data_IF_969916687410
#
_entry.id   IF_969916687410
#
_cell.length_a   1.000
_cell.length_b   1.000
_cell.length_c   1.000
_cell.angle_alpha   90.00
_cell.angle_beta   90.00
_cell.angle_gamma   90.00
#
_symmetry.space_group_name_H-M   'P 1'
#
loop_
_entity.id
_entity.type
_entity.pdbx_description
1 polymer ?
#
# COMPACT_ATOMS: atom_id res chain seq x y z
N UNK A 1 20.69 -55.24 -17.65
CA UNK A 1 20.38 -53.39 -17.28
C UNK A 1 18.91 -53.27 -16.69
N UNK A 2 19.14 -53.04 -15.12
CA UNK A 2 17.52 -52.93 -13.87
C UNK A 2 17.69 -51.82 -14.09
N UNK A 3 16.77 -51.28 -14.57
CA UNK A 3 16.53 -49.48 -13.90
C UNK A 3 15.58 -49.79 -12.92
N UNK A 4 16.47 -49.07 -11.75
CA UNK A 4 15.87 -48.51 -10.40
C UNK A 4 14.70 -47.94 -10.57
N UNK A 5 13.74 -47.80 -10.07
CA UNK A 5 12.81 -46.98 -9.64
C UNK A 5 13.03 -46.22 -8.62
N UNK A 6 12.71 -44.66 -9.19
CA UNK A 6 13.21 -43.60 -8.36
C UNK A 6 11.84 -43.32 -7.62
N UNK A 7 12.53 -43.28 -6.01
CA UNK A 7 11.43 -42.66 -5.29
C UNK A 7 11.02 -41.38 -5.14
N UNK A 8 9.78 -41.48 -5.09
CA UNK A 8 8.64 -40.15 -4.75
C UNK A 8 9.31 -39.29 -3.32
N UNK A 9 9.96 -38.13 -3.35
CA UNK A 9 9.70 -37.93 -1.53
C UNK A 9 8.25 -36.86 -1.65
N UNK A 10 8.16 -37.06 -0.35
CA UNK A 10 6.56 -36.18 -0.16
C UNK A 10 6.35 -34.77 0.12
N UNK A 11 8.20 -34.03 -0.18
CA UNK A 11 7.35 -32.84 0.12
C UNK A 11 8.31 -31.83 -0.42
N UNK A 12 7.95 -31.72 -1.95
CA UNK A 12 8.13 -30.55 -3.01
C UNK A 12 7.02 -30.11 -3.20
N UNK A 13 6.08 -28.88 -2.31
CA UNK A 13 5.24 -27.97 -3.10
C UNK A 13 6.26 -27.14 -4.18
N UNK A 14 4.93 -27.85 -5.16
CA UNK A 14 5.83 -27.22 -6.37
C UNK A 14 6.05 -25.24 -6.38
N UNK A 15 7.05 -24.61 -6.73
CA UNK A 15 7.14 -23.11 -6.64
C UNK A 15 5.61 -23.13 -7.30
N UNK A 16 5.01 -22.33 -6.89
CA UNK A 16 3.23 -21.87 -7.40
C UNK A 16 3.85 -20.79 -8.74
N UNK A 17 3.58 -21.73 -9.61
CA UNK A 17 3.70 -20.90 -10.77
C UNK A 17 2.67 -20.00 -10.99
N UNK A 18 3.03 -18.65 -10.94
CA UNK A 18 1.78 -17.75 -11.32
C UNK A 18 1.49 -18.09 -13.30
N UNK A 19 0.41 -18.09 -13.36
CA UNK A 19 0.30 -18.73 -14.57
C UNK A 19 -0.05 -17.46 -15.70
N UNK A 20 0.55 -17.44 -16.20
CA UNK A 20 1.97 -16.53 -17.05
C UNK A 20 0.89 -16.42 -18.53
N UNK A 21 -0.56 -16.79 -18.52
CA UNK A 21 -1.40 -17.19 -19.83
C UNK A 21 -2.20 -15.40 -20.03
N UNK A 22 -1.67 -15.12 -20.96
CA UNK A 22 -2.19 -13.75 -21.50
C UNK A 22 -2.49 -12.40 -21.12
N UNK A 23 -2.55 -11.18 -21.38
CA UNK A 23 -1.56 -10.11 -21.26
C UNK A 23 -2.81 -8.83 -21.80
N UNK A 24 -3.82 -9.16 -22.12
CA UNK A 24 -4.78 -8.56 -22.68
C UNK A 24 -5.69 -7.86 -21.03
N UNK A 25 -6.37 -6.55 -21.19
CA UNK A 25 -7.32 -5.93 -20.15
C UNK A 25 -8.19 -6.72 -21.61
N UNK A 26 -9.00 -7.49 -21.45
CA UNK A 26 -10.43 -7.97 -22.12
C UNK A 26 -11.14 -7.49 -21.23
N UNK A 27 -12.24 -7.66 -22.06
CA UNK A 27 -14.14 -7.29 -21.85
C UNK A 27 -14.05 -7.95 -20.63
N UNK A 28 -13.84 -9.15 -20.36
CA UNK A 28 -14.19 -9.80 -18.89
C UNK A 28 -13.09 -8.67 -17.65
N UNK A 29 -12.52 -7.99 -18.27
CA UNK A 29 -12.34 -7.10 -16.65
C UNK A 29 -13.21 -6.91 -16.27
N UNK A 30 -14.11 -5.96 -16.77
CA UNK A 30 -15.66 -5.36 -16.29
C UNK A 30 -16.50 -6.24 -15.51
N UNK A 31 -16.30 -7.56 -15.48
CA UNK A 31 -17.63 -8.41 -15.34
C UNK A 31 -16.83 -9.99 -14.13
N UNK A 32 -15.50 -10.17 -14.33
CA UNK A 32 -14.69 -11.08 -13.53
C UNK A 32 -13.57 -10.69 -13.35
N UNK A 33 -13.09 -9.19 -12.63
CA UNK A 33 -11.93 -8.83 -12.09
C UNK A 33 -10.99 -10.04 -11.68
N UNK A 34 -9.93 -10.90 -11.62
CA UNK A 34 -8.88 -11.24 -10.96
C UNK A 34 -7.87 -10.80 -10.35
N UNK A 35 -7.14 -11.20 -9.31
CA UNK A 35 -6.21 -11.26 -8.77
C UNK A 35 -5.00 -10.39 -9.49
N UNK A 36 -4.75 -10.53 -10.88
CA UNK A 36 -3.95 -10.48 -12.17
C UNK A 36 -4.43 -8.80 -12.56
N UNK A 37 -5.70 -8.81 -12.75
CA UNK A 37 -6.33 -7.46 -12.52
C UNK A 37 -5.81 -6.11 -11.71
N UNK A 38 -5.83 -7.00 -10.40
CA UNK A 38 -5.69 -5.81 -9.24
C UNK A 38 -4.32 -5.65 -8.87
N UNK A 39 -3.45 -6.46 -9.71
CA UNK A 39 -1.99 -6.26 -9.39
C UNK A 39 -1.65 -5.12 -10.64
N UNK A 40 -2.03 -5.74 -11.79
CA UNK A 40 -1.54 -4.81 -12.88
C UNK A 40 -2.06 -3.14 -12.80
N UNK A 41 -3.80 -2.52 -12.05
CA UNK A 41 -3.83 -1.59 -11.43
C UNK A 41 -3.12 -0.78 -10.56
N UNK A 42 -2.96 -2.01 -9.47
CA UNK A 42 -1.74 -1.30 -8.51
C UNK A 42 -0.59 -0.83 -8.81
N UNK A 43 -0.12 -1.51 -9.84
CA UNK A 43 1.38 -1.17 -10.30
C UNK A 43 0.95 0.07 -11.46
N UNK A 44 0.01 0.40 -12.17
CA UNK A 44 -0.66 1.42 -12.78
C UNK A 44 -0.66 2.97 -11.46
N UNK A 45 -1.76 2.53 -10.74
CA UNK A 45 -1.57 3.44 -9.77
C UNK A 45 -0.55 3.78 -9.44
N UNK A 46 0.45 2.93 -8.97
CA UNK A 46 2.38 3.37 -8.31
C UNK A 46 2.54 4.40 -9.26
N UNK A 47 2.99 4.08 -10.42
CA UNK A 47 3.13 5.00 -11.69
C UNK A 47 2.60 6.41 -11.58
N UNK A 48 1.28 6.49 -11.81
CA UNK A 48 0.52 7.49 -11.69
C UNK A 48 0.74 8.90 -10.62
N UNK A 49 0.94 7.53 -9.16
CA UNK A 49 0.78 8.46 -7.68
C UNK A 49 2.19 9.07 -7.78
N UNK A 50 3.47 8.04 -7.75
CA UNK A 50 4.54 9.00 -8.31
C UNK A 50 4.98 10.07 -9.02
N UNK A 51 4.25 9.44 -10.00
CA UNK A 51 4.51 10.94 -10.94
C UNK A 51 3.58 12.64 -10.23
N UNK A 52 2.43 12.35 -10.03
CA UNK A 52 1.75 13.05 -9.00
C UNK A 52 2.05 13.50 -8.19
N UNK A 53 2.73 13.06 -7.01
CA UNK A 53 3.82 13.28 -5.70
C UNK A 53 4.79 13.93 -6.43
N UNK A 54 5.78 14.14 -7.37
CA UNK A 54 6.90 14.67 -7.78
C UNK A 54 6.11 16.29 -8.39
N UNK A 55 5.21 15.79 -9.62
CA UNK A 55 4.46 17.03 -9.86
C UNK A 55 4.48 17.94 -8.91
N UNK A 56 3.42 17.55 -7.47
CA UNK A 56 2.57 18.30 -6.37
C UNK A 56 4.13 18.97 -5.98
N UNK A 57 4.82 18.21 -5.98
CA UNK A 57 6.26 18.93 -4.75
C UNK A 57 6.92 20.30 -5.93
N UNK A 58 7.02 19.74 -7.15
CA UNK A 58 7.16 20.86 -8.07
C UNK A 58 6.38 21.85 -8.31
N UNK A 59 5.17 21.65 -8.10
CA UNK A 59 3.83 23.05 -8.18
C UNK A 59 3.99 23.71 -6.91
N UNK A 60 4.44 22.74 -5.60
CA UNK A 60 4.82 23.20 -4.47
C UNK A 60 6.03 24.50 -4.35
N UNK A 61 6.92 24.48 -5.01
CA UNK A 61 8.39 25.43 -5.19
C UNK A 61 7.79 25.93 -6.38
N UNK A 62 6.65 25.91 -7.23
CA UNK A 62 7.15 27.15 -8.10
C UNK A 62 5.79 27.62 -7.97
N UNK A 63 4.31 27.33 -7.35
CA UNK A 63 3.47 27.98 -7.14
C UNK A 63 3.30 29.10 -5.60
N UNK A 64 4.08 28.35 -4.52
CA UNK A 64 4.25 28.63 -3.07
C UNK A 64 2.67 28.37 -2.67
N UNK A 65 2.26 27.20 -2.96
CA UNK A 65 1.27 26.37 -2.90
C UNK A 65 0.98 25.52 -1.31
N UNK A 66 0.35 25.79 -0.16
CA UNK A 66 0.29 25.03 1.02
C UNK A 66 -0.76 23.43 0.53
N UNK A 67 -1.33 23.99 -0.56
CA UNK A 67 -2.42 22.66 -0.59
C UNK A 67 -1.57 22.09 -1.72
N UNK A 68 -0.48 22.78 -2.82
CA UNK A 68 -0.12 21.15 -3.30
C UNK A 68 1.00 20.47 -2.90
N UNK A 69 1.74 21.23 -1.38
CA UNK A 69 2.47 20.51 -0.47
C UNK A 69 1.56 18.96 0.17
N UNK A 70 0.36 19.57 0.65
CA UNK A 70 -0.55 18.50 0.90
C UNK A 70 -1.06 17.22 -0.26
N UNK A 71 -1.19 17.95 -1.64
CA UNK A 71 -1.82 16.83 -2.24
C UNK A 71 -0.10 15.98 -3.21
N UNK A 72 0.81 16.48 -2.46
CA UNK A 72 2.21 15.55 -3.04
C UNK A 72 2.70 14.60 -2.07
N UNK A 73 1.95 14.85 -0.91
CA UNK A 73 2.33 14.07 0.62
C UNK A 73 1.21 12.77 0.46
N UNK A 74 -0.49 13.47 0.05
CA UNK A 74 -1.08 12.51 -0.42
C UNK A 74 -0.64 11.70 -1.17
N UNK A 75 -0.07 11.96 -2.07
CA UNK A 75 0.27 11.02 -3.54
C UNK A 75 1.41 9.89 -3.14
N UNK A 76 2.06 10.53 -2.04
CA UNK A 76 3.34 9.24 -1.55
C UNK A 76 2.60 8.56 -0.16
N UNK A 77 1.41 8.78 -0.12
CA UNK A 77 0.46 7.52 0.82
C UNK A 77 0.17 6.92 -0.10
N UNK A 78 -0.65 7.32 -1.25
CA UNK A 78 -1.41 6.57 -2.40
C UNK A 78 -0.59 5.50 -2.66
N UNK A 79 0.88 6.08 -3.16
CA UNK A 79 1.84 5.20 -3.48
C UNK A 79 1.95 4.14 -2.80
N UNK A 80 2.61 4.33 -1.22
CA UNK A 80 2.83 3.24 -0.15
C UNK A 80 1.36 2.29 -0.44
N UNK A 81 0.42 2.41 -0.03
CA UNK A 81 -0.63 1.68 -0.27
C UNK A 81 -0.62 1.40 -1.23
N UNK A 82 -0.98 1.71 -2.69
CA UNK A 82 -0.89 1.04 -3.90
C UNK A 82 0.84 -0.33 -4.00
N UNK A 83 1.75 -0.03 -3.07
CA UNK A 83 2.59 -1.07 -2.94
C UNK A 83 2.96 -2.06 -2.43
N UNK A 84 2.00 -1.92 -1.33
CA UNK A 84 1.17 -3.31 -0.21
C UNK A 84 0.83 -3.19 -0.90
N UNK A 85 -0.90 -3.24 -1.70
CA UNK A 85 -1.36 -3.87 -2.89
C UNK A 85 -0.79 -4.84 -3.38
N UNK A 86 0.12 -4.25 -4.23
CA UNK A 86 1.31 -4.93 -5.47
C UNK A 86 2.15 -6.16 -5.14
N UNK A 87 2.58 -5.83 -3.80
CA UNK A 87 2.65 -6.80 -2.68
C UNK A 87 1.82 -8.41 -2.51
N UNK A 88 0.23 -7.67 -1.68
CA UNK A 88 -0.36 -8.65 -1.79
C UNK A 88 -0.52 -9.42 -2.87
N UNK A 89 -1.10 -9.24 -3.46
CA UNK A 89 -1.33 -9.85 -4.93
C UNK A 89 -0.02 -10.65 -5.76
N UNK A 90 0.80 -10.10 -5.40
CA UNK A 90 2.13 -11.10 -6.32
C UNK A 90 2.70 -12.28 -5.51
N UNK A 91 2.25 -11.83 -4.50
CA UNK A 91 2.51 -13.83 -3.33
C UNK A 91 1.48 -14.17 -3.00
N UNK A 92 -0.30 -14.07 -4.30
CA UNK A 92 -1.17 -15.33 -4.37
C UNK A 92 -2.53 -14.45 -3.85
N UNK A 93 -2.30 -13.26 -2.98
CA UNK A 93 -3.34 -12.62 -2.72
C UNK A 93 -4.26 -13.00 -1.36
N UNK A 94 -5.73 -12.89 -1.58
CA UNK A 94 -6.81 -13.83 -1.13
C UNK A 94 -7.26 -14.84 -1.52
N UNK A 95 -6.43 -15.73 -2.40
CA UNK A 95 -6.84 -16.88 -3.01
C UNK A 95 -5.82 -17.66 -2.45
N UNK A 96 -4.62 -17.50 -1.51
CA UNK A 96 -3.75 -17.93 -0.81
C UNK A 96 -3.99 -19.17 -0.21
N UNK A 97 -3.43 -20.29 0.43
CA UNK A 97 -3.36 -21.07 1.47
C UNK A 97 -4.13 -19.93 2.74
N UNK A 98 -4.39 -20.62 3.75
CA UNK A 98 -5.13 -19.66 5.07
C UNK A 98 -3.90 -19.40 6.06
N UNK A 99 -2.69 -20.13 6.05
CA UNK A 99 -1.33 -19.23 6.93
C UNK A 99 -0.64 -18.56 6.40
N UNK A 100 -1.08 -18.34 4.76
CA UNK A 100 -0.15 -17.20 4.14
C UNK A 100 -1.04 -16.18 4.44
N UNK A 101 -2.50 -16.23 4.07
CA UNK A 101 -3.03 -14.82 4.22
C UNK A 101 -3.06 -14.49 5.45
N UNK A 102 -3.35 -15.36 6.55
CA UNK A 102 -2.78 -14.78 8.01
C UNK A 102 -1.46 -14.06 7.91
N UNK A 103 -0.41 -14.31 7.45
CA UNK A 103 0.61 -13.57 7.36
C UNK A 103 0.62 -12.26 6.68
N UNK A 104 0.20 -12.06 5.47
CA UNK A 104 -0.38 -11.30 4.95
C UNK A 104 -1.15 -9.91 5.52
N UNK A 105 -1.81 -10.77 5.73
CA UNK A 105 -2.55 -9.82 6.47
C UNK A 105 -2.01 -9.15 8.13
N UNK A 106 -0.85 -9.55 8.50
CA UNK A 106 -0.01 -9.54 9.80
C UNK A 106 0.43 -8.20 8.90
N UNK A 107 1.30 -8.30 7.55
CA UNK A 107 2.04 -7.27 7.29
C UNK A 107 1.58 -6.24 6.76
N UNK A 108 0.21 -6.00 6.63
CA UNK A 108 -0.50 -5.47 5.77
C UNK A 108 -0.68 -3.93 7.10
N UNK A 109 -1.23 -5.03 8.13
CA UNK A 109 -1.47 -4.28 9.50
C UNK A 109 -0.48 -3.42 9.77
N UNK A 110 0.94 -3.78 9.66
CA UNK A 110 1.90 -3.31 10.17
C UNK A 110 2.48 -1.90 9.06
N UNK A 111 2.10 -2.01 8.14
CA UNK A 111 2.24 -1.48 6.93
C UNK A 111 1.29 -0.37 6.74
N UNK A 112 0.09 -0.59 7.30
CA UNK A 112 -1.05 0.08 7.77
C UNK A 112 -0.95 1.48 9.10
N UNK A 113 -0.31 1.19 9.97
CA UNK A 113 0.05 1.79 11.13
C UNK A 113 1.37 2.17 10.40
N UNK A 114 2.55 2.61 9.49
CA UNK A 114 3.56 2.98 9.40
C UNK A 114 3.10 3.76 8.19
N UNK A 115 1.77 3.73 8.09
CA UNK A 115 1.32 4.55 6.55
C UNK A 115 -0.10 5.46 7.32
N UNK A 116 -0.65 4.83 8.88
CA UNK A 116 -0.83 6.20 9.85
C UNK A 116 -0.04 7.00 10.50
N UNK A 117 1.60 6.61 10.52
CA UNK A 117 2.22 7.33 11.72
C UNK A 117 2.56 8.50 10.55
N UNK A 118 2.83 8.07 9.14
CA UNK A 118 3.30 8.97 8.19
C UNK A 118 2.07 10.16 8.24
N UNK A 119 0.74 9.54 7.45
CA UNK A 119 0.03 10.63 7.23
C UNK A 119 -0.25 11.54 8.22
N UNK A 120 -0.06 11.03 9.94
CA UNK A 120 0.00 12.21 10.86
C UNK A 120 1.18 13.19 10.68
N UNK A 121 2.34 12.79 10.36
CA UNK A 121 3.80 13.72 10.40
C UNK A 121 3.06 14.67 9.20
N UNK A 122 2.54 13.72 8.12
CA UNK A 122 2.52 14.95 6.73
C UNK A 122 1.38 16.21 7.17
N UNK A 123 0.29 15.22 8.05
CA UNK A 123 -0.84 16.42 8.47
C UNK A 123 -0.17 17.77 9.60
N UNK A 124 0.70 17.53 10.03
CA UNK A 124 1.67 18.22 11.11
C UNK A 124 2.33 19.36 9.77
N UNK A 125 3.01 18.66 8.84
CA UNK A 125 3.97 19.60 8.46
C UNK A 125 2.71 20.40 7.16
N UNK A 126 2.05 19.88 6.77
CA UNK A 126 1.21 20.63 5.77
C UNK A 126 0.42 22.18 6.55
N UNK A 127 0.11 21.66 8.14
CA UNK A 127 -0.73 22.33 8.57
C UNK A 127 0.26 23.58 9.31
N UNK A 128 1.56 23.07 9.36
CA UNK A 128 2.44 24.08 10.16
C UNK A 128 3.01 25.01 8.69
N UNK A 129 3.06 24.33 7.29
CA UNK A 129 3.33 25.40 6.28
C UNK A 129 1.58 26.26 6.26
N UNK A 130 0.57 25.63 5.92
CA UNK A 130 -0.57 26.52 5.84
C UNK A 130 -0.85 27.96 6.76
N UNK A 131 -0.40 27.35 7.74
CA UNK A 131 -0.29 28.84 8.74
C UNK A 131 0.81 30.09 8.40
N UNK A 132 1.79 29.03 8.03
CA UNK A 132 3.21 30.57 7.88
C UNK A 132 2.42 31.02 6.34
N UNK A 133 1.83 30.25 5.39
CA UNK A 133 1.57 30.98 4.24
C UNK A 133 0.30 32.00 4.41
N UNK A 134 -0.59 31.36 5.43
CA UNK A 134 -1.45 32.33 6.27
C UNK A 134 -1.08 33.67 6.69
N UNK A 135 -0.80 33.80 7.52
CA UNK A 135 0.59 34.81 8.44
C UNK A 135 1.15 35.59 7.36
N UNK A 136 1.62 35.44 7.06
CA UNK A 136 2.76 35.90 5.60
C UNK A 136 1.70 37.06 4.42
N UNK A 137 0.76 36.03 4.70
CA UNK A 137 -0.68 36.53 3.38
C UNK A 137 0.25 36.40 1.94
N UNK A 138 1.02 34.98 1.77
CA UNK A 138 1.16 34.51 0.51
C UNK A 138 0.55 34.42 -0.30
N UNK A 139 0.80 34.48 -1.82
CA UNK A 139 -0.45 34.25 -2.71
C UNK A 139 0.50 32.68 -3.49
N UNK A 140 -0.54 32.03 -3.31
CA UNK A 140 0.01 31.09 -4.78
C UNK A 140 -0.07 31.89 -6.46
N UNK A 141 0.79 31.76 -6.79
CA UNK A 141 1.19 32.94 -7.76
C UNK A 141 0.77 32.42 -9.14
N UNK A 142 0.38 31.15 -9.51
CA UNK A 142 0.45 29.87 -10.17
C UNK A 142 -0.63 29.76 -10.75
N UNK A 143 -2.12 30.59 -10.90
CA UNK A 143 -3.41 29.64 -10.95
C UNK A 143 -3.74 28.77 -12.34
N UNK A 144 -2.49 29.02 -13.00
CA UNK A 144 -2.63 28.35 -14.18
C UNK A 144 -2.29 27.05 -13.92
N UNK A 145 -0.82 26.81 -13.64
CA UNK A 145 -0.38 25.44 -13.20
C UNK A 145 -1.28 25.08 -12.09
N UNK A 146 -1.45 25.59 -11.10
CA UNK A 146 -2.52 24.90 -10.26
C UNK A 146 -3.85 24.16 -10.93
N UNK A 147 -4.28 25.43 -11.76
CA UNK A 147 -5.57 24.39 -12.33
C UNK A 147 -4.94 23.00 -13.24
N UNK A 148 -4.22 23.84 -14.19
CA UNK A 148 -3.73 22.54 -15.20
C UNK A 148 -2.81 21.26 -14.37
N UNK A 149 -2.85 21.32 -12.87
CA UNK A 149 -2.03 19.91 -12.57
C UNK A 149 -3.93 19.48 -11.50
N UNK A 150 -4.37 20.22 -10.97
CA UNK A 150 -5.52 19.65 -10.19
C UNK A 150 -6.46 19.08 -11.01
N UNK A 151 -7.18 19.88 -12.34
CA UNK A 151 -8.01 19.15 -13.28
C UNK A 151 -7.80 17.81 -13.60
N UNK A 152 -6.53 17.70 -14.78
CA UNK A 152 -6.21 16.39 -14.74
C UNK A 152 -6.16 15.24 -13.48
N UNK A 153 -5.78 15.61 -12.83
CA UNK A 153 -5.99 14.58 -11.33
C UNK A 153 -6.86 14.30 -10.83
N UNK A 154 -8.05 15.29 -10.77
CA UNK A 154 -9.44 14.95 -10.11
C UNK A 154 -9.61 13.96 -10.48
N UNK A 155 -9.70 14.15 -12.62
CA UNK A 155 -10.20 13.00 -13.26
C UNK A 155 -9.84 11.59 -13.13
N UNK A 156 -8.13 11.61 -12.85
CA UNK A 156 -7.35 10.22 -13.29
C UNK A 156 -7.75 9.45 -11.55
N UNK A 157 -7.58 10.39 -10.67
CA UNK A 157 -7.94 9.70 -9.07
C UNK A 157 -9.23 9.59 -9.21
N UNK A 158 -10.20 10.25 -9.53
CA UNK A 158 -11.68 10.10 -9.65
C UNK A 158 -11.76 8.50 -10.42
N UNK A 159 -11.44 8.44 -11.21
CA UNK A 159 -11.39 7.13 -12.61
C UNK A 159 -10.74 5.63 -11.48
N UNK A 160 -9.36 6.24 -10.78
CA UNK A 160 -9.10 5.30 -10.06
C UNK A 160 -9.31 4.34 -8.98
N UNK A 161 -9.75 5.55 -8.25
CA UNK A 161 -10.73 5.35 -7.11
C UNK A 161 -12.00 4.28 -7.19
N UNK A 162 -13.18 4.94 -8.10
CA UNK A 162 -14.14 3.93 -8.96
C UNK A 162 -13.36 2.56 -9.31
N UNK A 163 -12.72 2.45 -9.85
CA UNK A 163 -11.82 1.17 -10.53
C UNK A 163 -11.64 0.82 -9.57
N UNK A 164 -10.86 0.53 -8.43
CA UNK A 164 -10.49 0.26 -7.12
C UNK A 164 -11.30 -0.15 -6.46
N UNK A 165 -12.74 0.53 -6.32
CA UNK A 165 -13.65 0.15 -5.39
C UNK A 165 -14.20 -1.48 -5.80
N UNK A 166 -14.50 -0.62 -7.29
CA UNK A 166 -15.55 -1.96 -8.16
C UNK A 166 -14.67 -3.27 -7.76
N UNK A 167 -13.40 -3.30 -7.87
CA UNK A 167 -12.31 -4.66 -7.76
C UNK A 167 -12.37 -4.84 -6.25
N UNK A 168 -12.38 -4.14 -4.99
CA UNK A 168 -12.30 -4.46 -3.89
C UNK A 168 -13.56 -5.12 -3.52
N UNK A 169 -14.60 -4.86 -3.57
CA UNK A 169 -15.64 -5.27 -3.56
C UNK A 169 -15.69 -6.60 -4.48
N UNK A 170 -15.45 -6.87 -5.83
CA UNK A 170 -15.71 -8.00 -6.45
C UNK A 170 -14.55 -9.26 -6.17
N UNK A 171 -13.82 -9.03 -5.73
CA UNK A 171 -12.69 -9.11 -4.82
C UNK A 171 -12.71 -9.61 -3.31
N UNK A 172 -13.65 -8.79 -2.35
CA UNK A 172 -13.97 -9.06 -1.31
C UNK A 172 -12.52 -8.60 -0.76
N UNK A 173 -11.34 -7.71 -1.36
CA UNK A 173 -10.07 -7.61 -0.64
C UNK A 173 -9.74 -6.10 0.26
N UNK A 174 -9.97 -7.02 1.81
CA UNK A 174 -9.82 -4.95 2.18
C UNK A 174 -8.72 -4.30 1.85
N UNK A 175 -7.32 -4.99 1.71
CA UNK A 175 -6.50 -4.25 1.17
C UNK A 175 -6.47 -3.21 0.26
N UNK A 176 -7.39 -3.57 -1.20
CA UNK A 176 -7.61 -3.22 -2.35
C UNK A 176 -8.48 -1.85 -1.65
N UNK A 177 -9.56 -2.01 -0.60
CA UNK A 177 -10.55 -1.36 -0.33
C UNK A 177 -9.66 0.12 0.47
N UNK A 178 -8.37 -0.29 1.11
CA UNK A 178 -7.75 0.93 1.74
C UNK A 178 -7.44 1.95 0.64
N UNK A 179 -6.85 1.33 -0.55
CA UNK A 179 -6.27 1.68 -1.61
C UNK A 179 -7.09 2.51 -2.25
N UNK A 180 -8.17 2.04 -2.88
CA UNK A 180 -9.39 2.81 -3.24
C UNK A 180 -9.53 4.28 -2.42
N UNK A 181 -9.63 3.95 -1.10
CA UNK A 181 -9.63 5.35 -0.05
C UNK A 181 -8.81 5.96 -0.16
N UNK A 182 -7.23 5.88 -0.43
CA UNK A 182 -6.08 6.56 -1.13
C UNK A 182 -6.75 7.47 -2.00
N UNK A 183 -6.63 6.78 -3.10
CA UNK A 183 -6.93 7.57 -4.73
C UNK A 183 -8.76 8.32 -4.24
N UNK A 184 -9.51 7.84 -3.74
CA UNK A 184 -10.56 8.94 -3.25
C UNK A 184 -9.93 10.47 -2.40
N UNK A 185 -9.24 10.15 -1.61
CA UNK A 185 -8.40 11.22 -0.93
C UNK A 185 -7.74 12.38 -2.11
N UNK A 186 -7.20 12.05 -2.90
CA UNK A 186 -6.45 12.03 -3.91
C UNK A 186 -7.55 13.14 -4.97
N UNK A 187 -8.23 12.66 -5.37
CA UNK A 187 -9.76 13.05 -5.87
C UNK A 187 -10.27 13.96 -5.49
N UNK A 188 -10.63 14.23 -4.01
CA UNK A 188 -11.10 15.11 -3.51
C UNK A 188 -10.41 16.38 -3.35
N UNK A 189 -8.96 15.94 -3.03
CA UNK A 189 -8.11 16.90 -2.98
C UNK A 189 -7.71 18.19 -3.88
N UNK A 190 -7.22 17.07 -5.14
CA UNK A 190 -7.81 17.71 -6.22
C UNK A 190 -8.81 18.36 -6.70
N UNK A 191 -10.03 17.85 -6.60
CA UNK A 191 -11.04 19.14 -6.52
C UNK A 191 -10.93 20.42 -5.49
N UNK A 192 -10.48 20.17 -4.52
CA UNK A 192 -10.37 21.24 -3.41
C UNK A 192 -9.27 22.03 -4.11
N UNK A 193 -8.35 21.68 -4.56
CA UNK A 193 -7.26 23.02 -4.75
C UNK A 193 -7.98 23.49 -6.51
N UNK A 194 -8.27 22.71 -7.42
CA UNK A 194 -9.07 22.92 -8.91
C UNK A 194 -10.41 23.98 -8.10
N UNK A 195 -10.96 23.95 -7.75
CA UNK A 195 -12.48 24.92 -6.99
C UNK A 195 -11.71 26.07 -6.77
N UNK A 196 -10.55 26.14 -5.91
CA UNK A 196 -10.00 26.89 -4.82
C UNK A 196 -9.17 28.05 -6.12
N UNK A 197 -8.89 27.21 -6.99
CA UNK A 197 -7.52 28.04 -8.19
C UNK A 197 -8.82 28.97 -9.12
N UNK A 198 -9.95 27.89 -9.01
CA UNK A 198 -11.14 29.08 -9.89
C UNK A 198 -11.44 29.70 -9.67
N UNK A 199 -11.92 29.96 -8.17
CA UNK A 199 -12.53 30.85 -7.14
C UNK A 199 -10.87 32.40 -7.29
N UNK A 200 -9.79 31.59 -7.41
CA UNK A 200 -9.18 32.89 -6.96
C UNK A 200 -8.71 33.73 -8.38
N UNK A 201 -8.60 32.83 -9.53
CA UNK A 201 -8.85 33.39 -10.49
C UNK A 201 -9.78 34.51 -11.10
N UNK A 202 -11.13 34.47 -10.47
CA UNK A 202 -12.06 35.37 -10.85
C UNK A 202 -11.87 36.45 -9.31
N UNK A 203 -11.42 36.39 -8.17
CA UNK A 203 -11.20 37.51 -7.45
C UNK A 203 -9.47 37.60 -6.87
N UNK A 204 -8.79 38.55 -6.70
CA UNK A 204 -7.72 38.12 -6.24
C UNK A 204 -7.66 38.93 -4.55
N UNK A 205 -8.76 38.95 -4.07
CA UNK A 205 -9.12 38.92 -2.49
C UNK A 205 -9.58 37.80 -1.93
N UNK A 206 -9.42 36.90 -2.87
CA UNK A 206 -9.32 35.27 -2.29
C UNK A 206 -8.06 34.41 -1.93
N UNK A 207 -7.16 35.30 -1.21
CA UNK A 207 -5.79 34.66 -1.32
C UNK A 207 -5.51 33.46 0.21
N UNK A 208 -7.11 33.69 0.73
CA UNK A 208 -6.92 32.48 1.68
C UNK A 208 -7.23 31.56 1.53
N UNK A 209 -8.00 31.39 0.30
CA UNK A 209 -8.40 29.93 -0.09
C UNK A 209 -7.76 28.68 0.02
N UNK A 210 -6.32 28.89 -0.87
CA UNK A 210 -5.57 27.95 -1.04
C UNK A 210 -4.58 27.58 0.79
N UNK A 211 -4.54 28.29 1.31
CA UNK A 211 -4.42 28.37 3.09
C UNK A 211 -5.29 27.49 3.84
N UNK A 212 -6.86 28.06 3.55
CA UNK A 212 -8.09 27.17 3.74
C UNK A 212 -7.72 25.80 3.84
N UNK A 213 -8.15 25.23 2.29
CA UNK A 213 -7.73 24.19 1.32
C UNK A 213 -6.45 23.09 2.45
N UNK A 214 -5.19 23.84 2.30
CA UNK A 214 -4.83 23.04 2.98
C UNK A 214 -4.91 22.88 4.41
N UNK A 215 -5.05 23.63 5.22
CA UNK A 215 -5.60 23.31 6.77
C UNK A 215 -6.76 23.01 6.72
N UNK A 216 -7.40 22.12 5.95
CA UNK A 216 -8.32 20.83 5.79
C UNK A 216 -7.74 19.32 5.19
N UNK A 217 -6.95 19.96 4.40
CA UNK A 217 -6.52 18.74 3.83
C UNK A 217 -5.46 18.05 5.58
N UNK A 218 -4.43 18.90 6.11
CA UNK A 218 -4.11 18.82 6.99
C UNK A 218 -4.71 18.36 8.23
N UNK A 219 -5.86 18.74 8.61
CA UNK A 219 -6.84 18.22 9.83
C UNK A 219 -7.31 16.84 9.36
N UNK A 220 -7.85 16.44 8.07
CA UNK A 220 -8.52 15.74 7.93
C UNK A 220 -6.74 14.54 7.49
N UNK A 221 -5.90 14.78 7.45
CA UNK A 221 -4.80 13.43 7.18
C UNK A 221 -4.32 13.39 8.95
N UNK A 222 -4.58 14.47 9.74
CA UNK A 222 -4.01 14.18 11.23
C UNK A 222 -5.03 13.63 11.93
N UNK A 223 -6.12 13.55 11.51
CA UNK A 223 -7.74 13.29 12.07
C UNK A 223 -7.60 11.83 11.95
N UNK A 224 -7.46 11.36 9.91
CA UNK A 224 -7.12 9.83 9.96
C UNK A 224 -5.91 8.64 10.30
N UNK A 225 -4.88 9.80 10.89
CA UNK A 225 -4.04 9.09 11.30
C UNK A 225 -4.02 8.73 12.31
N UNK A 226 -4.39 9.68 13.21
CA UNK A 226 -4.82 9.53 14.69
C UNK A 226 -5.65 8.43 14.84
N UNK A 227 -6.46 8.45 14.66
CA UNK A 227 -7.72 7.60 14.20
C UNK A 227 -7.35 5.89 14.13
N UNK A 228 -6.56 5.83 13.13
CA UNK A 228 -5.70 4.75 12.65
C UNK A 228 -4.82 4.11 13.87
N UNK A 229 -4.26 4.97 14.58
CA UNK A 229 -3.31 4.55 15.53
C UNK A 229 -4.08 4.15 16.71
N UNK A 230 -4.91 5.06 17.36
CA UNK A 230 -6.09 4.95 18.44
C UNK A 230 -6.85 3.58 18.16
N UNK A 231 -7.15 3.11 17.20
CA UNK A 231 -8.10 1.80 16.86
C UNK A 231 -7.01 0.81 17.03
N UNK A 232 -6.07 0.87 16.21
CA UNK A 232 -4.59 -0.07 16.81
C UNK A 232 -4.35 -0.55 18.76
N UNK A 233 -4.43 0.79 19.24
CA UNK A 233 -4.43 0.90 20.84
C UNK A 233 -5.37 0.42 21.57
N UNK A 234 -6.48 0.39 21.22
CA UNK A 234 -8.10 -0.17 21.42
C UNK A 234 -7.89 -1.70 21.23
N UNK A 235 -7.40 -1.98 20.22
CA UNK A 235 -7.48 -3.76 20.02
C UNK A 235 -6.29 -4.75 20.58
N UNK A 236 -5.37 -3.42 21.33
CA UNK A 236 -4.97 -4.03 22.56
C UNK A 236 -3.35 -4.19 21.74
N UNK A 237 -2.78 -3.58 20.17
CA UNK A 237 -2.01 -3.59 19.78
C UNK A 237 -0.57 -2.99 20.26
N UNK A 238 -0.23 -3.29 20.89
CA UNK A 238 1.38 -2.38 21.11
C UNK A 238 2.43 -2.03 19.80
N UNK A 239 1.90 -1.35 19.25
CA UNK A 239 2.74 -0.76 18.07
C UNK A 239 4.52 -0.24 18.23
N UNK A 240 3.93 0.29 19.58
CA UNK A 240 5.21 1.13 20.14
C UNK A 240 6.34 0.00 20.90
N UNK A 241 6.28 -1.29 21.01
CA UNK A 241 7.46 -2.21 21.55
C UNK A 241 7.75 -2.70 19.44
N UNK A 242 9.10 -3.03 20.39
CA UNK A 242 9.75 -3.97 18.96
C UNK A 242 9.16 -4.98 18.69
N UNK A 243 8.81 -5.76 19.57
CA UNK A 243 7.91 -6.88 19.42
C UNK A 243 6.74 -7.08 18.23
N UNK A 244 6.20 -5.75 18.53
CA UNK A 244 5.31 -5.65 17.61
C UNK A 244 5.84 -5.81 15.68
N UNK A 245 7.20 -5.29 15.42
CA UNK A 245 7.79 -5.37 14.39
C UNK A 245 8.68 -6.41 14.38
N UNK A 246 9.18 -7.14 14.92
CA UNK A 246 9.89 -8.35 14.81
C UNK A 246 8.97 -9.82 14.10
N UNK A 247 9.40 -9.87 13.12
CA UNK A 247 9.27 -11.30 12.10
C UNK A 247 9.15 -12.30 13.06
N UNK A 248 8.09 -13.30 12.98
CA UNK A 248 7.98 -14.58 13.33
C UNK A 248 8.88 -15.60 12.53
N UNK A 249 10.33 -14.99 12.33
CA UNK A 249 11.09 -15.98 11.96
C UNK A 249 11.73 -16.71 12.54
N UNK A 250 11.50 -16.87 14.09
CA UNK A 250 11.95 -17.61 14.95
C UNK A 250 11.12 -19.13 14.93
N UNK A 251 9.74 -18.89 14.82
CA UNK A 251 9.14 -20.06 14.74
C UNK A 251 9.07 -20.69 13.50
N UNK A 252 9.97 -20.60 12.07
CA UNK A 252 9.79 -20.99 11.18
C UNK A 252 11.31 -22.08 11.51
N UNK A 253 12.35 -21.15 12.59
CA UNK A 253 13.33 -21.67 12.92
C UNK A 253 13.62 -22.99 14.30
N UNK A 254 12.27 -22.53 14.60
CA UNK A 254 11.81 -23.68 15.52
C UNK A 254 11.12 -24.53 15.09
N UNK A 255 10.41 -24.19 14.30
CA UNK A 255 9.62 -25.72 13.36
C UNK A 255 10.58 -26.26 12.39
N UNK A 256 12.13 -25.59 11.84
CA UNK A 256 12.73 -26.53 11.45
C UNK A 256 13.91 -26.86 12.27
N UNK A 257 13.88 -26.60 12.94
CA UNK A 257 14.64 -27.27 14.70
C UNK A 257 13.70 -28.13 14.81
N UNK A 258 12.46 -28.19 15.31
CA UNK A 258 11.79 -29.48 15.88
C UNK A 258 11.17 -30.27 14.48
N UNK A 259 11.33 -30.21 13.26
CA UNK A 259 11.05 -30.76 12.28
C UNK A 259 12.75 -31.68 12.08
N UNK A 260 13.99 -31.40 12.79
CA UNK A 260 15.24 -31.74 12.40
C UNK A 260 15.56 -32.81 13.36
N UNK A 261 15.09 -32.68 14.76
CA UNK A 261 15.48 -33.56 15.47
C UNK A 261 14.39 -34.69 15.57
N UNK A 262 12.99 -34.56 14.85
CA UNK A 262 12.72 -36.26 14.89
C UNK A 262 13.39 -37.22 13.82
N UNK A 263 14.43 -36.57 13.01
CA UNK A 263 14.88 -37.55 11.67
C UNK A 263 16.58 -37.80 12.41
N UNK A 264 16.87 -37.73 13.52
CA UNK A 264 18.08 -38.25 13.84
C UNK A 264 17.68 -39.70 15.24
N UNK A 265 16.89 -40.07 15.66
CA UNK A 265 16.77 -41.38 16.27
C UNK A 265 16.57 -42.30 15.56
N UNK A 266 16.34 -42.43 14.35
CA UNK A 266 16.11 -43.81 13.33
C UNK A 266 17.02 -43.95 12.56
N UNK A 267 18.33 -43.79 13.00
CA UNK A 267 19.57 -44.09 12.31
C UNK A 267 20.57 -44.38 13.07
N UNK A 268 20.27 -44.61 14.54
CA UNK A 268 20.96 -45.18 16.15
C UNK A 268 20.53 -46.32 16.08
N UNK A 269 19.75 -47.00 15.38
CA UNK A 269 18.72 -48.09 15.67
C UNK A 269 19.30 -49.90 15.03
N UNK A 270 19.86 -49.21 13.74
CA UNK A 270 21.33 -50.11 12.69
C UNK A 270 22.29 -49.95 13.25
N UNK A 271 22.74 -50.27 14.61
CA UNK A 271 24.17 -51.08 14.95
C UNK A 271 24.47 -52.44 13.95
N UNK A 272 25.27 -52.23 13.38
CA UNK A 272 26.30 -53.83 12.31
C UNK A 272 26.16 -54.40 13.76
N UNK A 273 26.13 -55.85 13.62
CA UNK A 273 26.34 -57.11 14.29
C UNK A 273 26.99 -57.79 13.32
N UNK A 274 28.20 -58.11 12.82
CA UNK A 274 29.49 -59.02 12.51
C UNK A 274 29.06 -59.79 11.57
N UNK A 275 29.67 -59.34 10.41
CA UNK A 275 29.97 -60.20 9.37
C UNK A 275 31.15 -60.22 9.93
N UNK A 276 31.35 -61.73 10.08
CA UNK A 276 32.86 -62.42 10.80
C UNK A 276 32.83 -63.40 9.23
N UNK A 277 34.51 -63.19 8.53
CA UNK A 277 34.61 -63.92 7.90
C UNK A 277 35.13 -65.64 8.41
N UNK A 278 34.30 -66.62 7.88
CA UNK A 278 35.42 -67.76 7.24
C UNK A 278 34.47 -68.96 6.85
N UNK A 279 35.37 -69.58 5.57
CA UNK A 279 34.76 -70.49 4.52
C UNK A 279 33.78 -70.35 3.50
#
# INVERSE_FOLDING_TARGET
>A
MVYLEGGESPNTHPPFKVPYTEYTIDSEFWYAPTAVHAYKISIISCGITFIAAILGFVAFGAADSAAMLGFGLENMVDLMSSMVVVWRFYVGGDSAPPELVAKLDRREKRASVLIAIVLFILGVTVMSTAVTHLAEKEHGNNVGLLIGLSFPSLLVFGVLATIKFRMADMLGSPSFKKDAICSLFGAILSFGVFFGSCVKSGNEGAWWIDGVIALFIAMACMWVGLRTMLKNIDEGKEFWTPAFWKEEGESEKEAQQSGGEGAYDMRDSIKVEDINTDI
#
